data_IF_212488681189
#
_entry.id   IF_212488681189
#
_cell.length_a   1.000
_cell.length_b   1.000
_cell.length_c   1.000
_cell.angle_alpha   90.00
_cell.angle_beta   90.00
_cell.angle_gamma   90.00
#
_symmetry.space_group_name_H-M   'P 1'
#
loop_
_entity.id
_entity.type
_entity.pdbx_description
1 polymer ?
#
# COMPACT_ATOMS: atom_id res chain seq x y z
N UNK A 1 -5.22 2.86 3.63
CA UNK A 1 -3.54 3.39 3.86
C UNK A 1 -2.72 1.92 3.61
N UNK A 2 -1.91 2.01 3.07
CA UNK A 2 -0.74 0.99 3.12
C UNK A 2 0.34 1.80 3.94
N UNK A 3 0.20 0.65 4.73
CA UNK A 3 1.08 0.60 6.29
C UNK A 3 2.27 -0.82 6.55
N UNK A 4 3.62 -0.80 7.42
CA UNK A 4 4.01 -1.79 7.47
C UNK A 4 5.07 -1.45 8.77
N UNK A 5 4.98 -2.60 9.82
CA UNK A 5 5.63 -2.14 11.33
C UNK A 5 7.41 -1.75 10.72
N UNK A 6 7.97 -1.79 9.61
CA UNK A 6 9.40 -1.76 9.61
C UNK A 6 9.92 -0.87 8.28
N UNK A 7 11.21 -0.27 8.46
CA UNK A 7 10.87 1.07 7.20
C UNK A 7 11.93 -0.15 6.16
N UNK A 8 11.89 0.53 4.82
CA UNK A 8 12.38 -0.26 3.83
C UNK A 8 11.34 -1.97 3.45
N UNK A 9 10.64 -2.22 3.95
CA UNK A 9 9.69 -2.99 3.18
C UNK A 9 8.74 -3.05 1.98
N UNK A 10 9.42 -1.68 1.16
CA UNK A 10 8.27 -1.79 0.34
C UNK A 10 6.52 -0.98 0.04
N UNK A 11 6.22 -0.30 1.52
CA UNK A 11 4.97 0.19 1.09
C UNK A 11 5.49 1.62 0.19
N UNK A 12 6.04 2.63 -0.15
CA UNK A 12 5.88 3.47 -0.81
C UNK A 12 6.10 2.20 -2.38
N UNK A 13 6.58 1.70 -2.89
CA UNK A 13 6.48 1.14 -3.75
C UNK A 13 5.31 0.51 -4.36
N UNK A 14 4.62 -0.57 -3.37
CA UNK A 14 3.56 -0.72 -3.18
C UNK A 14 2.75 0.20 -3.19
N UNK A 15 2.54 1.69 -2.86
CA UNK A 15 1.68 2.78 -2.76
C UNK A 15 1.54 2.53 -4.54
N UNK A 16 2.93 3.08 -4.74
CA UNK A 16 2.95 4.04 -5.97
C UNK A 16 2.63 3.10 -7.49
N UNK A 17 2.43 1.64 -7.07
CA UNK A 17 2.27 0.52 -8.03
C UNK A 17 0.37 0.18 -7.95
N UNK A 18 0.53 -0.08 -6.85
CA UNK A 18 -1.28 -0.28 -6.66
C UNK A 18 -2.12 1.30 -7.13
N UNK A 19 -1.71 2.26 -7.17
CA UNK A 19 -2.40 3.69 -6.99
C UNK A 19 -2.18 3.84 -8.73
N UNK A 20 -1.23 3.41 -9.62
CA UNK A 20 -1.20 3.48 -11.30
C UNK A 20 -1.87 2.53 -11.79
N UNK A 21 -1.30 1.27 -11.12
CA UNK A 21 -2.81 -0.15 -11.93
C UNK A 21 -4.28 0.41 -11.57
N UNK A 22 -4.52 0.50 -10.52
CA UNK A 22 -5.67 1.33 -10.53
C UNK A 22 -6.53 2.18 -11.32
N UNK A 23 -5.13 2.95 -11.75
CA UNK A 23 -5.69 4.05 -12.98
C UNK A 23 -5.77 3.58 -13.75
N UNK A 24 -4.76 2.79 -14.65
CA UNK A 24 -4.50 1.73 -15.47
C UNK A 24 -5.94 0.84 -15.86
N UNK A 25 -6.80 0.60 -14.86
CA UNK A 25 -7.79 -0.09 -14.66
C UNK A 25 -9.22 0.83 -14.99
N UNK A 26 -8.72 2.42 -15.15
CA UNK A 26 -9.65 3.62 -15.28
C UNK A 26 -10.02 4.17 -14.28
N UNK A 27 -10.25 3.93 -12.64
CA UNK A 27 -10.55 4.38 -11.54
C UNK A 27 -9.61 5.80 -11.33
N UNK A 28 -10.50 6.73 -10.86
CA UNK A 28 -9.81 7.70 -10.38
C UNK A 28 -8.52 7.80 -9.03
N UNK A 29 -7.96 7.92 -8.94
CA UNK A 29 -7.10 7.48 -7.45
C UNK A 29 -6.54 8.97 -7.54
N UNK A 30 -5.94 8.44 -6.39
CA UNK A 30 -4.97 9.71 -5.50
C UNK A 30 -4.19 9.30 -4.41
N UNK A 31 -3.02 9.56 -4.22
CA UNK A 31 -2.04 8.77 -3.81
C UNK A 31 -1.95 10.19 -2.85
N UNK A 32 -1.67 9.67 -1.57
CA UNK A 32 -1.00 10.75 -0.61
C UNK A 32 -0.12 10.67 -0.28
N UNK A 33 1.19 11.16 0.18
CA UNK A 33 2.20 10.79 0.99
C UNK A 33 1.90 11.66 2.11
N UNK A 34 2.10 10.73 3.29
CA UNK A 34 2.24 10.92 4.90
C UNK A 34 2.91 11.00 5.58
N UNK A 35 4.29 10.92 4.72
CA UNK A 35 5.64 10.59 5.68
C UNK A 35 6.28 12.02 5.57
N UNK A 36 5.49 12.89 6.07
CA UNK A 36 6.39 14.51 6.31
C UNK A 36 7.40 14.43 6.84
N UNK A 37 8.52 15.22 6.27
CA UNK A 37 9.63 15.48 6.47
C UNK A 37 10.98 14.74 5.60
N UNK A 38 10.68 13.46 5.23
CA UNK A 38 10.94 12.14 3.81
C UNK A 38 10.82 12.68 2.23
N UNK A 39 9.51 12.48 2.41
CA UNK A 39 8.36 12.86 0.84
C UNK A 39 9.73 11.77 0.26
N UNK A 40 8.89 10.80 -0.24
CA UNK A 40 9.58 9.34 -1.38
C UNK A 40 8.71 9.14 -2.17
N UNK A 41 7.51 9.54 -1.86
CA UNK A 41 6.46 8.97 -3.11
C UNK A 41 6.52 9.54 -4.12
N UNK A 42 6.83 10.94 -4.22
CA UNK A 42 6.88 11.92 -5.64
C UNK A 42 8.27 10.89 -6.42
N UNK A 43 9.31 11.13 -5.89
CA UNK A 43 10.21 10.58 -6.22
C UNK A 43 10.08 9.07 -7.03
N UNK A 44 9.39 8.09 -6.55
CA UNK A 44 8.98 7.09 -7.05
C UNK A 44 8.22 7.25 -8.27
N UNK A 45 7.21 8.43 -8.21
CA UNK A 45 6.40 8.83 -9.37
C UNK A 45 6.78 9.81 -10.44
N UNK A 46 7.59 9.96 -9.82
CA UNK A 46 9.12 10.82 -10.91
C UNK A 46 8.36 12.16 -11.11
N UNK A 47 7.73 12.78 -9.76
CA UNK A 47 6.48 14.09 -10.30
C UNK A 47 7.59 15.17 -9.17
N UNK A 48 8.54 14.93 -8.43
CA UNK A 48 9.06 15.76 -7.92
C UNK A 48 9.10 16.77 -8.32
N UNK A 49 9.74 17.12 -9.81
CA UNK A 49 10.00 18.61 -9.90
C UNK A 49 8.59 19.30 -10.26
N UNK A 50 7.26 18.91 -10.21
CA UNK A 50 6.08 19.93 -10.09
C UNK A 50 5.21 20.01 -8.72
N UNK A 51 6.05 19.45 -7.69
CA UNK A 51 5.44 20.15 -6.71
C UNK A 51 5.61 22.01 -6.31
N UNK A 52 4.33 22.46 -6.04
CA UNK A 52 4.07 23.77 -5.41
C UNK A 52 3.80 24.09 -4.24
N UNK A 53 2.60 22.74 -4.15
CA UNK A 53 1.72 22.54 -2.44
C UNK A 53 2.14 21.53 -2.21
N UNK A 54 1.73 21.07 -0.82
CA UNK A 54 1.49 19.97 -0.29
C UNK A 54 1.09 19.43 0.42
N UNK A 55 0.81 18.63 1.20
CA UNK A 55 -0.62 17.78 2.01
C UNK A 55 -0.98 19.15 3.26
N UNK A 56 0.25 19.79 3.83
CA UNK A 56 0.16 20.85 5.02
C UNK A 56 -0.18 22.13 4.34
N UNK A 57 0.15 22.55 3.01
CA UNK A 57 -0.40 23.60 2.83
C UNK A 57 -2.30 23.59 2.55
N UNK A 58 -2.86 22.70 2.13
CA UNK A 58 -4.01 21.99 2.21
C UNK A 58 -4.61 22.46 3.33
N UNK A 59 -4.47 21.77 4.44
CA UNK A 59 -4.97 21.61 6.08
C UNK A 59 -4.70 23.28 6.41
N UNK A 60 -3.41 23.33 6.29
CA UNK A 60 -3.64 25.04 6.99
C UNK A 60 -4.22 25.93 6.31
N UNK A 61 -4.69 25.85 5.13
CA UNK A 61 -5.43 26.66 4.08
C UNK A 61 -5.00 27.53 3.30
N UNK A 62 -3.55 27.47 3.40
CA UNK A 62 -2.52 28.04 2.06
C UNK A 62 -2.75 28.20 1.04
N UNK A 63 -3.94 26.67 0.29
CA UNK A 63 -4.07 26.63 -0.98
C UNK A 63 -5.13 25.98 -0.78
N UNK A 64 -5.87 26.02 -2.10
CA UNK A 64 -6.85 25.02 -2.39
C UNK A 64 -6.63 23.94 -2.71
N UNK A 65 -7.17 22.16 -2.49
CA UNK A 65 -7.09 21.22 -2.70
C UNK A 65 -6.75 21.00 -3.92
N UNK A 66 -7.23 21.69 -4.94
CA UNK A 66 -6.81 21.25 -6.72
C UNK A 66 -5.70 21.93 -6.75
N UNK A 67 -5.22 22.52 -5.56
CA UNK A 67 -3.59 23.33 -6.35
C UNK A 67 -2.66 22.76 -5.93
N UNK A 68 -2.77 22.04 -4.56
CA UNK A 68 -1.52 20.63 -4.36
C UNK A 68 -1.88 19.47 -4.84
N UNK A 69 -2.98 19.26 -5.96
CA UNK A 69 -3.13 17.53 -6.37
C UNK A 69 -2.23 17.67 -7.53
N UNK A 70 -1.16 17.07 -7.95
CA UNK A 70 -0.62 16.87 -9.46
C UNK A 70 -0.95 15.69 -10.18
N UNK A 71 -1.64 16.37 -11.07
CA UNK A 71 -2.16 15.25 -12.16
C UNK A 71 -1.15 14.91 -12.82
N UNK A 72 -0.79 13.02 -12.71
CA UNK A 72 0.13 12.16 -13.72
C UNK A 72 -0.36 12.48 -15.19
N UNK A 73 0.38 12.99 -16.02
CA UNK A 73 0.38 12.88 -17.55
C UNK A 73 0.61 11.96 -18.01
N UNK A 74 1.02 10.75 -17.31
CA UNK A 74 1.36 9.02 -18.24
C UNK A 74 0.04 8.19 -18.08
N UNK A 75 -0.44 8.59 -16.63
CA UNK A 75 -1.43 7.60 -16.16
C UNK A 75 -3.19 8.61 -15.71
N UNK A 76 -3.86 8.39 -16.76
CA UNK A 76 -5.28 9.11 -16.85
C UNK A 76 -5.66 8.76 -15.59
N UNK A 77 -6.33 9.78 -14.29
CA UNK A 77 -7.42 9.29 -13.63
C UNK A 77 -5.99 9.49 -12.34
N UNK A 78 -4.79 9.73 -12.54
CA UNK A 78 -3.91 9.52 -11.24
C UNK A 78 -3.53 11.02 -11.34
N UNK A 79 -3.64 11.14 -9.34
CA UNK A 79 -3.08 12.36 -8.85
C UNK A 79 -2.45 12.39 -8.01
N UNK A 80 -1.33 12.89 -7.75
CA UNK A 80 -0.36 13.32 -6.23
C UNK A 80 -1.00 13.93 -5.58
N UNK A 81 -0.90 13.81 -3.93
CA UNK A 81 -0.51 14.84 -3.16
C UNK A 81 0.74 14.83 -2.31
N UNK A 82 1.35 15.19 -2.06
CA UNK A 82 3.04 15.07 -1.55
C UNK A 82 3.19 15.83 -0.36
N UNK A 83 3.63 15.36 0.61
CA UNK A 83 4.13 15.55 2.12
C UNK A 83 4.95 16.55 1.73
N UNK A 84 4.83 17.40 2.64
CA UNK A 84 5.72 18.47 3.45
C UNK A 84 6.93 17.80 3.55
N UNK A 85 8.12 18.46 3.09
CA UNK A 85 9.66 18.03 3.13
C UNK A 85 10.30 18.99 4.40
N UNK A 86 9.89 20.36 4.87
CA UNK A 86 10.41 21.14 6.22
C UNK A 86 9.50 21.33 7.14
N UNK A 87 8.78 20.43 7.57
CA UNK A 87 7.52 20.88 8.85
C UNK A 87 7.72 19.72 9.44
N UNK A 88 7.45 20.18 10.81
CA UNK A 88 7.21 19.02 11.84
C UNK A 88 6.09 17.92 11.39
N UNK A 89 6.85 17.13 12.18
CA UNK A 89 5.68 15.43 11.58
C UNK A 89 4.53 15.50 12.79
N UNK A 90 4.46 16.41 13.91
CA UNK A 90 3.32 17.03 14.43
C UNK A 90 2.23 17.49 14.29
N UNK A 91 2.14 18.61 12.94
CA UNK A 91 1.59 19.40 12.25
C UNK A 91 0.59 18.94 11.59
N UNK A 92 0.05 17.86 11.83
CA UNK A 92 -1.34 17.49 11.20
C UNK A 92 -1.94 16.51 12.07
N UNK A 93 -3.36 16.72 12.49
CA UNK A 93 -4.47 16.39 13.45
C UNK A 93 -4.97 14.77 12.42
N UNK A 94 -5.24 13.64 13.37
CA UNK A 94 -6.34 12.70 13.05
C UNK A 94 -7.34 13.09 12.35
N UNK A 95 -7.93 14.28 13.23
CA UNK A 95 -9.42 14.86 12.69
C UNK A 95 -9.24 16.05 11.61
N UNK A 96 -7.93 16.76 10.84
CA UNK A 96 -7.74 17.06 10.10
C UNK A 96 -7.49 16.01 8.69
N UNK A 97 -6.71 15.06 9.21
CA UNK A 97 -6.84 14.01 7.98
C UNK A 97 -7.96 13.57 7.78
N UNK A 98 -8.85 13.05 8.43
CA UNK A 98 -10.17 12.67 8.14
C UNK A 98 -11.29 13.72 7.62
N UNK A 99 -11.26 15.22 7.77
CA UNK A 99 -11.79 16.13 7.35
C UNK A 99 -11.13 16.01 5.88
N UNK A 100 -10.20 15.99 5.09
CA UNK A 100 -9.40 16.31 4.02
C UNK A 100 -9.95 14.96 3.34
N UNK A 101 -9.86 13.17 4.01
CA UNK A 101 -10.10 12.57 3.16
C UNK A 101 -11.34 12.57 3.16
N UNK A 102 -12.58 12.72 3.83
CA UNK A 102 -13.83 12.92 3.34
C UNK A 102 -14.41 13.85 2.08
N UNK A 103 -13.43 15.09 2.26
CA UNK A 103 -13.68 15.53 0.64
C UNK A 103 -12.79 15.06 -0.75
N UNK A 104 -12.21 14.31 -0.19
CA UNK A 104 -11.32 13.51 -1.25
C UNK A 104 -12.40 12.29 -1.87
N UNK A 105 -13.34 11.99 -1.00
CA UNK A 105 -13.82 10.87 -1.46
C UNK A 105 -14.67 10.92 -2.79
N UNK A 106 -15.62 12.32 -2.50
CA UNK A 106 -16.46 12.94 -3.23
C UNK A 106 -15.53 12.98 -4.75
N UNK A 107 -14.72 13.00 -5.14
CA UNK A 107 -14.02 13.09 -6.46
C UNK A 107 -13.38 11.59 -6.70
N UNK A 108 -12.67 10.87 -5.72
CA UNK A 108 -11.91 10.21 -6.31
C UNK A 108 -12.31 8.46 -5.88
N UNK A 109 -12.29 7.50 -6.57
CA UNK A 109 -12.80 6.36 -6.29
C UNK A 109 -11.84 5.23 -5.66
N UNK A 110 -10.60 5.87 -5.47
CA UNK A 110 -9.34 5.39 -4.33
C UNK A 110 -8.88 6.59 -4.13
N UNK A 111 -8.74 6.06 -2.25
CA UNK A 111 -8.00 7.42 -1.88
C UNK A 111 -6.22 6.58 -1.04
N UNK A 112 -5.39 6.43 -1.61
CA UNK A 112 -4.17 5.46 -1.14
C UNK A 112 -3.33 6.53 -0.20
N UNK A 113 -3.39 6.25 0.97
CA UNK A 113 -2.25 7.14 1.84
C UNK A 113 -1.19 6.39 1.87
N UNK A 114 0.30 6.45 1.56
CA UNK A 114 1.36 5.84 2.09
C UNK A 114 2.07 6.32 3.27
N UNK A 115 1.62 5.46 3.88
CA UNK A 115 1.77 5.58 5.43
C UNK A 115 3.67 5.48 5.98
N UNK A 116 3.48 6.82 6.88
CA UNK A 116 5.49 6.93 7.40
C UNK A 116 5.63 5.25 7.96
N UNK A 117 6.83 5.20 8.16
CA UNK A 117 7.28 3.79 9.09
C UNK A 117 7.20 3.63 10.18
N UNK A 118 6.68 3.41 11.09
CA UNK A 118 6.90 3.24 12.21
C UNK A 118 5.12 3.73 13.30
N UNK A 119 5.19 3.50 14.40
CA UNK A 119 3.87 3.45 15.05
C UNK A 119 3.23 4.86 15.81
N UNK A 120 4.48 6.20 14.99
CA UNK A 120 4.43 7.47 16.14
C UNK A 120 3.29 8.29 15.38
N UNK A 121 3.10 9.77 15.72
CA UNK A 121 1.96 10.42 15.26
C UNK A 121 1.38 10.37 13.54
N UNK A 122 2.73 10.08 12.73
CA UNK A 122 2.45 9.98 11.43
C UNK A 122 1.47 9.14 11.08
N UNK A 123 1.80 7.68 11.79
CA UNK A 123 0.69 6.49 11.53
C UNK A 123 -0.52 7.03 12.17
N UNK A 124 -0.94 6.91 13.22
CA UNK A 124 -2.25 7.69 13.89
C UNK A 124 -2.81 8.86 12.60
N UNK A 125 -1.98 9.50 12.13
CA UNK A 125 -2.60 10.66 11.49
C UNK A 125 -3.35 10.03 10.05
N UNK A 126 -2.03 8.90 9.27
CA UNK A 126 -2.28 8.15 7.90
C UNK A 126 -3.55 7.10 8.17
N UNK A 127 -4.29 6.61 9.89
CA UNK A 127 -5.06 5.44 9.58
C UNK A 127 -6.11 6.32 10.76
N UNK A 128 -6.59 7.26 10.78
CA UNK A 128 -7.72 8.18 11.60
C UNK A 128 -8.67 7.99 10.28
N UNK A 129 -8.77 8.22 9.09
CA UNK A 129 -9.62 8.12 8.00
C UNK A 129 -9.46 6.98 6.74
N UNK A 130 -9.28 6.03 6.92
CA UNK A 130 -8.89 4.86 5.88
C UNK A 130 -9.73 3.78 6.56
N UNK A 131 -10.44 2.92 5.79
CA UNK A 131 -11.57 2.23 5.83
C UNK A 131 -11.17 0.59 5.60
N UNK A 132 -10.16 0.82 5.16
CA UNK A 132 -9.27 -0.32 4.41
C UNK A 132 -7.55 -0.31 4.98
N UNK A 133 -6.75 -1.13 5.43
CA UNK A 133 -5.41 -1.06 5.57
C UNK A 133 -4.72 -2.57 4.38
N UNK A 134 -3.53 -2.05 3.73
CA UNK A 134 -3.17 -2.90 3.78
C UNK A 134 -1.07 -2.93 4.15
N UNK A 135 -1.46 -4.23 5.17
CA UNK A 135 -0.04 -4.25 5.31
C UNK A 135 0.81 -5.25 4.89
N UNK A 136 1.81 -4.14 4.39
CA UNK A 136 3.67 -5.14 3.94
C UNK A 136 3.96 -5.46 4.61
N UNK A 137 4.79 -6.32 4.36
CA UNK A 137 5.59 -7.08 4.92
C UNK A 137 6.99 -7.95 3.92
N UNK A 138 7.76 -8.28 4.82
CA UNK A 138 8.84 -9.15 4.25
C UNK A 138 8.74 -10.31 4.64
N UNK A 139 8.90 -11.93 4.23
CA UNK A 139 9.56 -12.94 4.99
C UNK A 139 10.51 -13.05 5.68
N UNK A 140 10.45 -11.95 6.47
CA UNK A 140 11.86 -11.83 7.56
C UNK A 140 11.38 -12.36 9.30
N UNK A 141 11.37 -12.73 9.73
CA UNK A 141 11.16 -12.46 11.31
C UNK A 141 11.02 -11.39 11.88
N UNK A 142 11.61 -10.26 11.76
CA UNK A 142 12.04 -8.94 12.42
C UNK A 142 11.07 -8.34 11.62
N UNK A 143 10.46 -8.65 10.48
CA UNK A 143 9.53 -7.52 9.75
C UNK A 143 8.00 -8.28 9.90
N UNK A 144 7.83 -9.61 10.45
CA UNK A 144 6.90 -10.16 10.99
C UNK A 144 6.75 -9.60 12.43
N UNK A 145 7.37 -9.92 13.29
CA UNK A 145 7.12 -9.22 14.24
C UNK A 145 6.74 -7.55 14.20
N UNK A 146 7.38 -6.85 13.57
CA UNK A 146 6.90 -5.29 13.35
C UNK A 146 5.42 -5.52 13.00
N UNK A 147 5.25 -6.11 11.74
CA UNK A 147 4.08 -6.23 11.06
C UNK A 147 2.65 -6.73 12.23
N UNK A 148 2.85 -7.73 13.37
CA UNK A 148 1.89 -8.27 14.14
C UNK A 148 1.81 -6.98 15.00
N UNK A 149 2.62 -6.33 15.52
CA UNK A 149 2.36 -5.01 16.28
C UNK A 149 1.52 -4.15 15.62
N UNK A 150 1.66 -3.95 14.13
CA UNK A 150 1.27 -3.12 13.38
C UNK A 150 -0.56 -2.99 13.55
N UNK A 151 -0.74 -4.99 13.28
CA UNK A 151 -2.03 -5.21 13.44
C UNK A 151 -2.83 -4.96 14.38
N UNK A 152 -1.96 -5.23 15.43
CA UNK A 152 -2.83 -5.07 16.74
C UNK A 152 -3.43 -3.93 16.82
N UNK A 153 -2.42 -2.44 16.35
CA UNK A 153 -2.97 -1.25 16.71
C UNK A 153 -3.42 -0.53 15.29
N UNK A 154 -3.74 -1.48 13.97
CA UNK A 154 -4.66 -1.41 13.46
C UNK A 154 -6.14 -1.46 13.95
N UNK A 155 -6.16 -2.99 14.15
CA UNK A 155 -7.34 -3.20 15.38
C UNK A 155 -7.88 -2.49 16.58
N UNK A 156 -7.04 -1.90 17.42
CA UNK A 156 -6.89 -1.25 18.88
C UNK A 156 -7.79 0.16 17.70
N UNK A 157 -7.66 0.89 16.80
CA UNK A 157 -8.60 2.15 15.72
C UNK A 157 -9.60 1.65 15.22
N UNK A 158 -10.10 0.30 15.44
CA UNK A 158 -11.33 -0.07 14.78
C UNK A 158 -11.24 -0.52 13.19
N UNK A 159 -9.87 -0.83 12.26
CA UNK A 159 -9.75 -0.60 11.08
C UNK A 159 -10.28 -2.40 10.97
N UNK A 160 -11.90 -2.45 10.15
CA UNK A 160 -12.30 -3.50 10.01
C UNK A 160 -11.49 -4.64 9.02
N UNK A 161 -11.08 -3.55 7.66
CA UNK A 161 -10.54 -4.18 6.84
C UNK A 161 -8.77 -4.49 6.67
N UNK A 162 -8.39 -5.41 7.01
CA UNK A 162 -6.91 -5.19 7.08
C UNK A 162 -6.64 -6.67 5.77
N UNK A 163 -5.58 -6.34 5.16
CA UNK A 163 -5.31 -7.48 3.82
C UNK A 163 -3.65 -7.19 4.27
N UNK A 164 -3.16 -8.44 3.62
CA UNK A 164 -1.33 -8.63 3.83
C UNK A 164 -1.12 -8.54 2.39
N UNK A 165 -0.19 -7.97 2.09
CA UNK A 165 1.36 -7.90 1.35
C UNK A 165 2.60 -8.42 1.60
N UNK A 166 3.15 -9.73 1.41
CA UNK A 166 4.29 -10.08 1.19
C UNK A 166 5.13 -9.87 0.27
N UNK A 167 6.24 -8.98 0.52
CA UNK A 167 7.15 -8.66 -0.60
C UNK A 167 8.44 -8.61 -0.46
N UNK A 168 8.85 -8.95 -1.58
CA UNK A 168 10.11 -9.68 -1.74
C UNK A 168 10.57 -10.92 -1.58
N UNK A 169 9.68 -11.57 -2.14
CA UNK A 169 9.89 -13.19 -1.52
C UNK A 169 11.07 -13.55 -2.67
N UNK A 170 11.67 -14.40 -2.09
CA UNK A 170 12.40 -14.97 -3.06
C UNK A 170 12.58 -16.75 -2.82
N UNK A 171 11.85 -17.10 -3.82
CA UNK A 171 11.71 -18.54 -3.99
C UNK A 171 12.58 -19.57 -3.73
N UNK A 172 14.40 -18.57 -4.23
CA UNK A 172 15.15 -19.79 -4.49
C UNK A 172 15.68 -20.01 -2.35
N UNK A 173 15.32 -18.78 -1.52
CA UNK A 173 15.67 -18.84 -0.27
C UNK A 173 14.43 -19.62 0.32
N UNK A 174 13.25 -19.92 0.15
CA UNK A 174 12.09 -20.20 0.45
C UNK A 174 12.61 -21.46 0.52
N UNK A 175 13.21 -22.27 -1.20
CA UNK A 175 12.86 -23.98 -1.29
C UNK A 175 14.18 -23.99 -0.68
N UNK A 176 15.12 -23.63 -0.09
CA UNK A 176 16.45 -24.38 0.50
C UNK A 176 15.69 -24.14 2.36
N UNK A 177 15.34 -23.34 2.75
CA UNK A 177 14.62 -23.41 4.34
C UNK A 177 15.29 -21.95 4.75
N UNK A 178 15.61 -21.10 4.02
CA UNK A 178 16.66 -20.14 4.74
C UNK A 178 15.45 -18.73 4.19
N UNK A 179 14.16 -18.92 3.83
CA UNK A 179 12.81 -17.66 4.22
C UNK A 179 11.88 -18.91 4.88
N UNK A 180 11.23 -17.73 5.53
CA UNK A 180 9.39 -17.94 5.47
C UNK A 180 9.07 -18.08 4.27
N UNK A 181 7.77 -19.46 4.20
CA UNK A 181 7.14 -19.20 3.48
C UNK A 181 5.94 -18.73 3.30
N UNK A 182 4.92 -18.20 2.10
CA UNK A 182 4.06 -16.97 2.48
C UNK A 182 2.90 -17.89 3.22
N UNK A 183 2.73 -19.11 3.19
CA UNK A 183 1.96 -20.02 4.36
C UNK A 183 2.24 -19.76 6.22
N UNK A 184 3.77 -19.61 5.98
CA UNK A 184 4.01 -19.38 7.46
C UNK A 184 3.75 -17.75 7.77
N UNK A 185 4.05 -16.87 7.06
CA UNK A 185 3.44 -15.51 7.24
C UNK A 185 2.13 -15.07 7.79
N UNK A 186 1.00 -16.05 6.59
CA UNK A 186 -0.65 -16.32 6.64
C UNK A 186 -0.52 -16.71 8.06
N UNK A 187 -0.28 -17.88 8.24
CA UNK A 187 -0.44 -18.46 10.02
C UNK A 187 -0.33 -17.48 11.14
N UNK A 188 1.14 -17.71 10.89
CA UNK A 188 1.64 -16.18 12.08
C UNK A 188 0.39 -14.55 11.86
N UNK A 189 0.68 -13.95 10.59
CA UNK A 189 0.14 -12.83 11.13
C UNK A 189 -1.44 -12.76 10.76
N UNK A 190 -2.32 -13.71 10.71
CA UNK A 190 -4.29 -14.43 10.63
C UNK A 190 -4.58 -13.31 9.69
N UNK A 191 -3.74 -12.47 8.70
CA UNK A 191 -4.69 -11.74 7.34
C UNK A 191 -4.65 -12.42 6.54
N UNK A 192 -5.78 -11.93 5.61
CA UNK A 192 -6.12 -12.25 4.01
C UNK A 192 -5.12 -11.84 3.27
N UNK A 193 -4.99 -12.64 2.26
CA UNK A 193 -3.36 -12.65 1.51
C UNK A 193 -4.03 -11.74 0.58
N UNK A 194 -3.69 -10.19 0.38
CA UNK A 194 -4.06 -9.84 -1.31
C UNK A 194 -2.94 -10.37 -2.10
N UNK A 195 -1.80 -10.33 -1.91
CA UNK A 195 -0.85 -10.74 -3.09
C UNK A 195 0.71 -10.86 -2.51
N UNK A 196 1.18 -11.73 -3.12
CA UNK A 196 2.79 -12.01 -3.03
C UNK A 196 3.72 -10.90 -4.29
N UNK A 197 4.85 -10.22 -3.76
CA UNK A 197 5.58 -9.63 -4.83
C UNK A 197 7.02 -10.16 -4.34
N UNK A 198 7.44 -11.00 -5.99
CA UNK A 198 8.84 -11.51 -5.40
C UNK A 198 9.66 -10.21 -5.95
N UNK A 199 11.20 -10.78 -5.49
CA UNK A 199 12.54 -9.53 -5.26
C UNK A 199 12.45 -9.79 -6.97
N UNK A 200 12.40 -8.47 -7.56
CA UNK A 200 13.13 -8.08 -9.04
C UNK A 200 13.42 -7.25 -8.93
N UNK A 201 14.62 -6.95 -9.44
CA UNK A 201 15.85 -6.03 -9.89
C UNK A 201 15.03 -4.54 -10.70
N UNK A 202 13.99 -5.37 -11.22
CA UNK A 202 13.27 -4.47 -12.30
C UNK A 202 12.63 -3.77 -11.17
N UNK A 203 11.87 -3.83 -10.23
CA UNK A 203 11.77 -2.54 -9.30
C UNK A 203 12.55 -1.23 -8.70
N UNK A 204 13.68 -1.74 -8.67
CA UNK A 204 14.76 -0.46 -8.81
C UNK A 204 14.89 -0.05 -9.66
N UNK A 205 14.95 -0.77 -10.79
CA UNK A 205 15.52 0.01 -12.33
C UNK A 205 14.16 0.96 -11.98
N UNK A 206 12.86 0.43 -12.28
CA UNK A 206 11.75 1.54 -12.29
C UNK A 206 11.43 2.83 -11.73
N UNK A 207 11.61 2.40 -10.05
CA UNK A 207 11.91 3.41 -8.67
C UNK A 207 13.52 4.55 -9.15
N UNK A 208 14.22 4.48 -9.53
CA UNK A 208 15.56 5.17 -10.36
C UNK A 208 14.80 6.19 -11.38
N UNK A 209 14.32 5.46 -11.93
CA UNK A 209 13.38 6.02 -12.90
C UNK A 209 12.03 6.65 -13.54
N UNK A 210 11.61 7.11 -11.95
CA UNK A 210 10.32 7.82 -11.50
C UNK A 210 8.80 7.01 -12.66
N UNK A 211 9.33 5.53 -12.51
CA UNK A 211 8.40 5.18 -13.45
C UNK A 211 7.58 3.85 -12.39
N UNK A 212 6.42 3.54 -11.91
CA UNK A 212 5.90 2.40 -11.22
C UNK A 212 6.05 1.25 -12.64
N UNK A 213 6.54 0.14 -12.24
CA UNK A 213 6.47 -1.21 -12.47
C UNK A 213 4.91 -1.94 -12.92
N UNK A 214 3.92 -1.16 -12.47
CA UNK A 214 2.69 -2.20 -12.72
C UNK A 214 2.79 -1.73 -14.24
N UNK A 215 1.84 -3.13 -14.57
CA UNK A 215 1.78 -3.35 -16.17
C UNK A 215 2.75 -3.89 -17.36
N UNK A 216 4.03 -3.13 -16.34
CA UNK A 216 5.43 -3.52 -17.29
C UNK A 216 5.59 -5.39 -17.34
N UNK A 217 6.30 -5.69 -18.24
CA UNK A 217 6.53 -7.38 -18.62
C UNK A 217 7.35 -7.53 -17.65
N UNK A 218 7.22 -8.00 -16.30
CA UNK A 218 8.27 -8.51 -14.64
C UNK A 218 7.24 -9.03 -13.74
N UNK A 219 7.58 -10.13 -13.34
CA UNK A 219 6.99 -10.89 -12.15
C UNK A 219 6.38 -9.88 -11.35
N UNK A 220 7.00 -8.62 -10.71
CA UNK A 220 6.82 -8.01 -9.82
C UNK A 220 5.47 -6.94 -10.56
N UNK A 221 5.80 -6.38 -11.80
CA UNK A 221 4.54 -5.90 -12.51
C UNK A 221 3.13 -6.43 -12.90
N UNK A 222 3.79 -7.85 -12.93
CA UNK A 222 1.92 -8.82 -13.08
C UNK A 222 1.75 -8.80 -11.70
N UNK A 223 2.24 -8.84 -10.60
CA UNK A 223 2.16 -9.44 -9.50
C UNK A 223 1.23 -7.94 -8.67
N UNK A 224 1.50 -6.96 -8.83
CA UNK A 224 1.51 -5.38 -8.55
C UNK A 224 -0.31 -5.33 -9.26
N UNK A 225 -0.26 -6.25 -10.68
CA UNK A 225 -1.70 -5.70 -11.52
C UNK A 225 -2.72 -6.98 -10.54
N UNK A 226 -2.05 -8.12 -10.45
CA UNK A 226 -2.81 -8.82 -9.91
C UNK A 226 -3.84 -8.28 -8.38
N UNK A 227 -2.78 -7.72 -7.57
CA UNK A 227 -3.21 -6.81 -6.31
C UNK A 227 -4.13 -6.29 -6.54
N UNK A 228 -3.74 -5.46 -7.74
CA UNK A 228 -5.02 -3.75 -8.38
C UNK A 228 -6.36 -4.86 -8.28
N UNK A 229 -6.38 -5.66 -9.51
CA UNK A 229 -7.35 -6.29 -9.73
C UNK A 229 -8.35 -7.18 -8.21
N UNK A 230 -7.43 -7.43 -7.00
CA UNK A 230 -8.30 -8.43 -6.47
C UNK A 230 -9.24 -6.97 -5.55
N UNK A 231 -7.97 -6.66 -5.16
CA UNK A 231 -8.33 -4.85 -4.46
C UNK A 231 -9.94 -4.59 -5.54
N UNK A 232 -9.71 -4.23 -6.59
CA UNK A 232 -11.51 -3.68 -7.29
C UNK A 232 -12.19 -5.06 -7.30
N UNK A 233 -12.19 -6.05 -6.54
CA UNK A 233 -12.98 -7.05 -6.32
C UNK A 233 -13.43 -7.96 -7.78
N UNK A 234 -12.21 -8.44 -7.96
CA UNK A 234 -12.33 -9.30 -9.21
C UNK A 234 -11.16 -10.72 -8.28
N UNK A 235 -11.96 -11.97 -8.77
CA UNK A 235 -10.88 -13.15 -8.42
C UNK A 235 -10.07 -13.46 -9.39
N UNK A 236 -8.83 -13.54 -8.65
CA UNK A 236 -7.62 -13.29 -8.96
C UNK A 236 -6.63 -14.85 -8.94
N UNK A 237 -6.34 -15.89 -9.20
CA UNK A 237 -5.19 -16.90 -8.96
C UNK A 237 -4.01 -16.51 -8.30
N UNK A 238 -3.32 -16.54 -7.27
CA UNK A 238 -2.14 -16.26 -7.66
C UNK A 238 -1.34 -16.75 -8.11
N UNK A 239 0.37 -16.15 -8.24
CA UNK A 239 0.65 -16.16 -9.20
C UNK A 239 1.94 -17.45 -8.31
N UNK A 240 1.87 -18.50 -8.71
CA UNK A 240 3.23 -19.73 -8.52
C UNK A 240 4.51 -19.22 -8.24
N UNK A 241 5.09 -18.98 -8.02
CA UNK A 241 7.06 -19.16 -7.61
C UNK A 241 7.44 -20.17 -7.97
N UNK A 242 6.96 -21.44 -7.50
CA UNK A 242 7.93 -22.59 -7.62
C UNK A 242 7.22 -23.54 -6.22
N UNK A 243 6.79 -24.54 -6.52
CA UNK A 243 6.38 -25.43 -6.05
C UNK A 243 6.43 -25.59 -4.45
N UNK A 244 6.11 -24.77 -3.47
CA UNK A 244 5.56 -24.45 -2.35
C UNK A 244 4.61 -23.70 -1.90
N UNK A 245 4.22 -23.20 -3.34
CA UNK A 245 2.21 -22.64 -2.20
C UNK A 245 1.22 -23.79 -3.25
N UNK A 246 0.65 -24.51 -2.22
CA UNK A 246 -0.07 -24.89 -2.25
C UNK A 246 -1.48 -24.35 -1.70
N UNK A 247 -2.20 -22.69 -1.73
CA UNK A 247 -2.57 -22.13 -1.47
C UNK A 247 -4.12 -22.44 -2.00
N UNK A 248 -4.33 -23.72 -2.87
CA UNK A 248 -5.39 -23.72 -3.90
C UNK A 248 -6.36 -24.29 -2.74
N UNK A 249 -6.29 -24.83 -1.65
CA UNK A 249 -7.38 -25.80 -0.92
C UNK A 249 -8.17 -25.02 0.20
N UNK A 250 -7.40 -24.27 0.81
CA UNK A 250 -7.50 -23.33 2.14
C UNK A 250 -8.13 -21.91 1.78
N UNK A 251 -7.41 -21.32 1.11
CA UNK A 251 -8.44 -19.84 0.84
C UNK A 251 -9.90 -20.24 0.53
N UNK A 252 -10.18 -21.30 -0.38
CA UNK A 252 -11.34 -21.37 -0.96
C UNK A 252 -12.13 -21.37 0.04
N UNK A 253 -12.36 -22.55 1.04
CA UNK A 253 -12.68 -23.31 2.33
C UNK A 253 -12.95 -21.83 3.32
N UNK A 254 -12.67 -21.00 3.36
CA UNK A 254 -12.28 -19.99 4.43
C UNK A 254 -13.75 -18.90 4.01
N UNK A 255 -13.52 -18.53 2.54
CA UNK A 255 -14.99 -17.81 1.89
C UNK A 255 -16.57 -18.42 1.93
N UNK A 256 -16.48 -20.12 1.76
CA UNK A 256 -17.72 -20.72 2.14
C UNK A 256 -18.14 -20.88 3.59
N UNK A 257 -17.20 -20.55 5.18
CA UNK A 257 -18.00 -20.87 6.08
C UNK A 257 -18.60 -19.63 6.54
N UNK A 258 -18.50 -18.62 5.69
CA UNK A 258 -19.50 -17.51 6.91
C UNK A 258 -20.92 -17.43 5.66
N UNK A 259 -21.29 -18.19 5.11
CA UNK A 259 -22.35 -17.99 4.38
C UNK A 259 -23.78 -19.00 5.08
N UNK A 260 -22.90 -20.04 5.90
CA UNK A 260 -23.89 -21.09 6.23
C UNK A 260 -24.09 -20.79 8.13
N UNK A 261 -23.63 -20.05 8.32
CA UNK A 261 -24.35 -19.95 9.70
C UNK A 261 -25.24 -18.56 10.14
N UNK A 262 -26.03 -18.25 8.82
CA UNK A 262 -27.13 -17.15 8.62
C UNK A 262 -27.83 -18.01 7.84
N UNK A 263 -29.03 -19.11 9.34
CA UNK A 263 -30.62 -19.62 8.30
C UNK A 263 -31.07 -19.73 10.12
#
# INVERSE_FOLDING_TARGET
VVTSGKGGVGKTTTSANVGTGLAEMGKKVVLIDADIGLRNLDVVMGLENRIVYNLVDVIEGTCRLKQALIKDKRHAGLYLMPAAQTRDKNCITPGQMVKLIAGLKEQFDYIILDCPAGIEQGFQNAIAGADHAIVVTTPEVSAIRDADRIIGLLEANEIKKVDLVVNRLRSDLVRRGEMMTVEDVIDILGLPLLGVVPDDENVVIATNQGEPLVGKNSLAGQAFYNICRRLDGKEVPFMDFGKSITIWTRVTGLFHRNQEERI
#
